data_IF_691541152930
#
_entry.id   IF_691541152930
#
_cell.length_a   1.000
_cell.length_b   1.000
_cell.length_c   1.000
_cell.angle_alpha   90.00
_cell.angle_beta   90.00
_cell.angle_gamma   90.00
#
_symmetry.space_group_name_H-M   'P 1'
#
loop_
_entity.id
_entity.type
_entity.pdbx_description
1 polymer ?
#
# COMPACT_ATOMS: atom_id res chain seq x y z
N UNK A 1 -12.60 7.46 5.48
CA UNK A 1 -13.32 7.16 6.31
C UNK A 1 -13.05 7.06 7.88
N UNK A 2 -14.03 7.53 8.75
CA UNK A 2 -13.48 7.99 10.39
C UNK A 2 -13.27 6.42 10.91
N UNK A 3 -13.90 5.08 10.62
CA UNK A 3 -13.52 3.93 11.32
C UNK A 3 -12.02 3.31 11.06
N UNK A 4 -11.10 3.88 9.88
CA UNK A 4 -10.19 3.28 9.22
C UNK A 4 -8.97 3.26 10.56
N UNK A 5 -9.00 4.74 11.22
CA UNK A 5 -8.49 5.02 12.73
C UNK A 5 -8.66 4.25 13.86
N UNK A 6 -9.69 2.98 13.90
CA UNK A 6 -10.27 2.21 14.89
C UNK A 6 -9.53 0.85 14.75
N UNK A 7 -8.55 0.69 14.27
CA UNK A 7 -7.89 -0.91 13.83
C UNK A 7 -7.02 -0.99 15.32
N UNK A 8 -7.14 -2.66 15.28
CA UNK A 8 -6.75 -3.14 16.10
C UNK A 8 -5.37 -3.95 15.79
N UNK A 9 -4.35 -3.76 16.07
CA UNK A 9 -2.98 -4.30 15.69
C UNK A 9 -3.26 -6.13 15.55
N UNK A 10 -3.65 -5.99 17.03
CA UNK A 10 -3.58 -7.58 17.29
C UNK A 10 -4.51 -8.53 16.78
N UNK A 11 -5.50 -7.58 16.57
CA UNK A 11 -6.56 -8.38 15.93
C UNK A 11 -6.32 -8.77 14.31
N UNK A 12 -5.90 -7.70 13.61
CA UNK A 12 -5.14 -7.82 12.14
C UNK A 12 -4.34 -8.78 12.21
N UNK A 13 -3.58 -9.19 12.75
CA UNK A 13 -2.34 -10.22 12.95
C UNK A 13 -3.09 -11.44 13.25
N UNK A 14 -3.91 -11.44 14.51
CA UNK A 14 -4.98 -12.64 14.59
C UNK A 14 -5.55 -13.58 13.49
N UNK A 15 -6.11 -11.94 12.56
CA UNK A 15 -6.91 -12.67 11.35
C UNK A 15 -5.88 -13.16 10.37
N UNK A 16 -4.83 -12.68 10.47
CA UNK A 16 -3.84 -12.91 9.10
C UNK A 16 -3.19 -14.50 9.08
N UNK A 17 -3.29 -15.11 10.31
CA UNK A 17 -2.50 -15.81 11.42
C UNK A 17 -1.15 -15.80 11.41
N UNK A 18 -0.66 -14.42 11.80
CA UNK A 18 0.43 -14.12 12.15
C UNK A 18 0.79 -13.55 13.75
N UNK A 19 1.93 -14.04 14.00
CA UNK A 19 2.76 -13.49 15.01
C UNK A 19 3.30 -12.30 15.71
N UNK A 20 3.03 -11.83 16.58
CA UNK A 20 4.22 -10.37 17.01
C UNK A 20 5.35 -10.46 17.04
N UNK A 21 6.43 -9.67 16.51
CA UNK A 21 7.52 -10.03 16.69
C UNK A 21 8.54 -9.84 15.05
N UNK A 22 8.00 -10.04 13.90
CA UNK A 22 8.35 -9.55 12.73
C UNK A 22 7.24 -8.61 12.01
N UNK A 23 8.02 -7.80 11.35
CA UNK A 23 6.96 -6.79 10.45
C UNK A 23 6.48 -7.30 9.33
N UNK A 24 5.49 -6.37 9.44
CA UNK A 24 4.39 -7.03 8.46
C UNK A 24 4.75 -6.09 6.85
N UNK A 25 4.43 -6.80 5.69
CA UNK A 25 4.32 -5.94 4.58
C UNK A 25 2.54 -6.25 4.61
N UNK A 26 1.61 -5.14 4.09
CA UNK A 26 0.56 -4.92 3.33
C UNK A 26 0.82 -4.90 2.01
N UNK A 27 0.02 -5.65 1.16
CA UNK A 27 0.04 -5.43 -0.51
C UNK A 27 -1.24 -5.22 -0.86
N UNK A 28 -1.73 -4.33 -1.13
CA UNK A 28 -3.00 -3.88 -1.83
C UNK A 28 -3.12 -3.68 -3.54
N UNK A 29 -3.73 -4.15 -4.40
CA UNK A 29 -4.11 -3.43 -5.84
C UNK A 29 -5.47 -2.21 -6.00
N UNK A 30 -5.84 -1.94 -4.99
CA UNK A 30 -7.39 -1.84 -4.54
C UNK A 30 -8.66 -2.38 -4.79
N UNK A 31 -9.48 -1.78 -5.55
CA UNK A 31 -11.03 -2.73 -4.59
C UNK A 31 -10.80 -4.05 -5.67
N UNK A 32 -10.22 -4.14 -7.25
CA UNK A 32 -10.39 -5.15 -7.82
C UNK A 32 -9.04 -6.14 -7.93
N UNK A 33 -8.45 -5.40 -7.22
CA UNK A 33 -6.88 -6.08 -7.28
C UNK A 33 -6.13 -5.54 -8.31
N UNK A 34 -4.66 -6.18 -8.50
CA UNK A 34 -3.96 -5.31 -9.96
C UNK A 34 -2.71 -6.64 -10.32
N UNK A 35 -3.20 -6.72 -10.82
CA UNK A 35 -1.94 -8.62 -11.72
C UNK A 35 -0.79 -7.96 -11.55
N UNK A 36 -0.72 -7.35 -12.21
CA UNK A 36 0.69 -6.56 -12.17
C UNK A 36 1.74 -6.99 -11.08
N UNK A 37 0.80 -6.11 -9.74
CA UNK A 37 1.47 -5.89 -8.47
C UNK A 37 1.70 -8.01 -8.02
N UNK A 38 0.24 -8.36 -8.06
CA UNK A 38 -0.10 -9.52 -7.74
C UNK A 38 1.02 -10.47 -8.20
N UNK A 39 1.64 -10.23 -9.52
CA UNK A 39 2.72 -11.01 -10.23
C UNK A 39 3.75 -10.51 -9.87
N UNK A 40 4.27 -9.52 -9.47
CA UNK A 40 5.87 -9.50 -9.01
C UNK A 40 5.84 -10.02 -7.51
N UNK A 41 4.61 -9.88 -6.44
CA UNK A 41 4.50 -10.23 -5.20
C UNK A 41 4.78 -11.62 -5.17
N UNK A 42 3.99 -12.44 -6.61
CA UNK A 42 3.78 -13.94 -6.50
C UNK A 42 5.57 -14.17 -7.05
N UNK A 43 6.56 -13.72 -7.77
CA UNK A 43 8.13 -13.19 -8.05
C UNK A 43 8.95 -13.58 -7.29
N UNK A 44 8.96 -12.52 -6.58
CA UNK A 44 9.63 -12.14 -4.87
C UNK A 44 9.11 -12.97 -3.63
N UNK A 45 7.93 -13.56 -3.75
CA UNK A 45 7.44 -13.55 -2.60
C UNK A 45 8.55 -14.23 -1.54
N UNK A 46 8.89 -15.41 -1.86
CA UNK A 46 10.14 -16.31 -1.05
C UNK A 46 11.28 -15.39 -0.49
N UNK A 47 11.74 -14.11 -1.43
CA UNK A 47 12.45 -13.23 -0.81
C UNK A 47 11.80 -11.90 0.24
N UNK A 48 10.66 -12.06 0.25
CA UNK A 48 9.62 -10.84 0.79
C UNK A 48 9.70 -11.60 2.00
N UNK A 49 9.39 -13.24 2.23
CA UNK A 49 8.79 -13.84 3.33
C UNK A 49 9.66 -13.91 4.61
N UNK A 50 11.22 -13.52 3.84
CA UNK A 50 12.83 -14.02 4.60
C UNK A 50 12.70 -12.76 5.63
N UNK A 51 12.18 -11.47 5.05
CA UNK A 51 11.46 -10.72 5.86
C UNK A 51 10.63 -9.90 6.94
N UNK A 52 9.29 -10.38 5.93
CA UNK A 52 8.17 -9.85 6.32
C UNK A 52 7.20 -10.78 7.14
N UNK A 53 6.22 -10.82 6.88
CA UNK A 53 5.11 -11.71 7.14
C UNK A 53 4.35 -10.68 6.53
N UNK A 54 3.43 -11.43 5.20
CA UNK A 54 3.23 -10.70 4.09
C UNK A 54 1.64 -10.63 4.02
N UNK A 55 0.74 -9.85 3.99
CA UNK A 55 -0.63 -10.10 3.97
C UNK A 55 -1.19 -9.08 2.58
N UNK A 56 -1.75 -10.11 1.97
CA UNK A 56 -1.97 -9.39 0.42
C UNK A 56 -3.47 -9.81 -0.24
N UNK A 57 -3.86 -8.04 -0.30
CA UNK A 57 -5.22 -7.94 -0.99
C UNK A 57 -5.17 -8.22 -2.36
N UNK A 58 -5.28 -9.30 -3.08
CA UNK A 58 -5.08 -9.54 -4.76
C UNK A 58 -6.11 -9.19 -5.18
N UNK A 59 -7.47 -9.17 -4.79
CA UNK A 59 -8.64 -8.97 -5.36
C UNK A 59 -9.64 -10.31 -5.79
N UNK A 60 -10.89 -10.05 -5.90
CA UNK A 60 -11.74 -11.14 -5.51
C UNK A 60 -11.65 -12.65 -6.90
N UNK A 61 -10.96 -12.09 -7.88
CA UNK A 61 -10.97 -12.84 -8.92
C UNK A 61 -9.17 -13.87 -9.10
N UNK A 62 -8.37 -13.18 -8.04
CA UNK A 62 -6.78 -13.93 -8.44
C UNK A 62 -6.68 -14.68 -7.23
N UNK A 63 -7.56 -15.18 -6.27
CA UNK A 63 -6.76 -16.38 -5.05
C UNK A 63 -6.31 -17.39 -5.87
N UNK A 64 -5.15 -17.30 -5.21
CA UNK A 64 -4.11 -18.92 -5.86
C UNK A 64 -4.07 -19.72 -4.95
N UNK A 65 -4.76 -21.29 -5.05
CA UNK A 65 -5.43 -22.01 -4.48
C UNK A 65 -3.89 -22.72 -3.42
N UNK A 66 -2.80 -22.86 -4.41
CA UNK A 66 -1.65 -23.64 -3.80
C UNK A 66 -0.88 -22.50 -3.22
N UNK A 67 -1.32 -21.28 -3.16
CA UNK A 67 -0.50 -20.25 -2.10
C UNK A 67 -1.43 -20.08 -0.53
N UNK A 68 -2.75 -20.99 -0.82
CA UNK A 68 -2.99 -21.43 0.76
C UNK A 68 -2.04 -21.80 1.71
N UNK A 69 -2.09 -21.61 2.89
CA UNK A 69 -1.38 -22.43 4.35
C UNK A 69 0.35 -22.62 4.12
N UNK A 70 0.70 -21.24 2.62
CA UNK A 70 2.66 -20.95 2.44
C UNK A 70 2.70 -20.10 4.08
N UNK A 71 3.43 -20.45 4.83
CA UNK A 71 3.79 -19.98 6.46
C UNK A 71 4.24 -18.50 5.78
N UNK A 72 3.90 -17.81 7.13
CA UNK A 72 4.22 -15.91 6.81
C UNK A 72 3.77 -15.50 4.85
N UNK A 73 2.61 -15.97 4.69
CA UNK A 73 2.17 -15.31 3.57
C UNK A 73 0.35 -15.82 3.81
N UNK A 74 -0.22 -14.64 3.69
CA UNK A 74 -1.64 -14.86 4.02
C UNK A 74 -2.60 -13.68 2.80
N UNK A 75 -3.13 -14.27 2.15
CA UNK A 75 -3.78 -14.15 0.70
C UNK A 75 -5.17 -13.36 1.01
N UNK A 76 -5.75 -12.17 0.28
CA UNK A 76 -7.43 -12.44 0.46
C UNK A 76 -7.80 -11.76 -0.56
N UNK A 77 -9.24 -12.28 -0.84
CA UNK A 77 -9.48 -11.90 -2.46
C UNK A 77 -10.49 -10.43 -2.15
N UNK A 78 -10.82 -9.96 -1.07
CA UNK A 78 -11.15 -8.75 -0.66
C UNK A 78 -11.34 -8.46 1.20
N UNK A 79 -11.10 -7.41 1.62
CA UNK A 79 -11.43 -6.76 2.56
C UNK A 79 -12.38 -5.93 2.77
N UNK A 80 -13.43 -6.13 3.65
CA UNK A 80 -14.07 -4.38 3.81
C UNK A 80 -14.17 -4.10 5.49
N UNK A 81 -15.14 -4.43 6.46
CA UNK A 81 -14.89 -4.19 7.92
C UNK A 81 -13.78 -4.31 8.27
N UNK A 82 -13.23 -5.15 8.41
CA UNK A 82 -11.93 -5.30 9.09
C UNK A 82 -10.72 -5.15 8.00
N UNK A 83 -10.81 -4.18 7.45
CA UNK A 83 -9.68 -3.80 7.02
C UNK A 83 -8.99 -2.52 8.02
N UNK A 84 -9.23 -2.09 8.59
CA UNK A 84 -8.85 -0.96 10.05
C UNK A 84 -7.99 -2.01 10.59
N UNK A 85 -8.13 -2.81 11.20
CA UNK A 85 -7.15 -4.00 11.76
C UNK A 85 -6.29 -4.48 10.36
N UNK A 86 -6.13 -5.18 9.82
CA UNK A 86 -5.38 -4.85 8.85
C UNK A 86 -4.51 -4.17 8.71
N UNK A 87 -4.54 -2.81 8.51
CA UNK A 87 -4.00 -1.51 7.96
C UNK A 87 -3.33 -1.15 9.47
N UNK A 88 -3.75 -1.37 10.54
CA UNK A 88 -3.14 -1.49 11.97
C UNK A 88 -1.44 -2.68 12.26
N UNK A 89 -2.33 -3.46 11.29
CA UNK A 89 -0.99 -4.21 11.76
C UNK A 89 -0.27 -4.12 10.64
N UNK A 90 -0.35 -3.64 9.78
CA UNK A 90 0.95 -3.23 8.39
C UNK A 90 1.73 -2.63 8.90
N UNK A 91 3.43 -3.12 9.01
CA UNK A 91 4.16 -1.99 9.01
C UNK A 91 4.95 -0.94 7.56
N UNK A 92 4.33 -1.76 6.80
CA UNK A 92 5.16 -0.91 5.67
C UNK A 92 3.90 -1.56 4.31
N UNK A 93 3.70 -0.70 3.70
CA UNK A 93 2.15 -1.16 2.88
C UNK A 93 2.80 -0.67 1.21
N UNK A 94 2.86 -1.87 0.30
CA UNK A 94 2.64 -1.62 -1.31
C UNK A 94 1.09 -1.31 -1.56
N UNK A 95 0.94 -0.33 -2.63
CA UNK A 95 -0.90 0.10 -2.98
C UNK A 95 -0.59 1.00 -4.28
N UNK A 96 -1.58 0.75 -5.24
CA UNK A 96 -2.13 1.31 -5.87
C UNK A 96 -2.14 3.39 -5.35
N UNK A 97 -1.93 4.31 -6.42
CA UNK A 97 -2.12 5.35 -6.18
C UNK A 97 -3.41 5.90 -6.35
N UNK A 98 -4.48 5.34 -5.52
CA UNK A 98 -5.80 6.05 -5.77
C UNK A 98 -5.97 6.48 -4.38
N UNK A 99 -6.72 8.06 -4.56
CA UNK A 99 -6.81 8.77 -3.77
C UNK A 99 -7.26 8.21 -2.86
N UNK A 100 -8.40 7.58 -2.70
CA UNK A 100 -8.81 7.22 -1.32
C UNK A 100 -7.73 6.45 -0.09
N UNK A 101 -7.22 5.50 -1.04
CA UNK A 101 -5.60 4.21 -0.16
C UNK A 101 -5.05 5.16 -0.17
N UNK A 102 -4.28 5.96 -0.57
CA UNK A 102 -3.18 6.74 -0.03
C UNK A 102 -3.17 8.24 0.99
N UNK A 103 -4.24 8.67 1.07
CA UNK A 103 -4.60 9.32 2.22
C UNK A 103 -5.43 8.78 3.23
N UNK A 104 -5.86 7.65 3.20
CA UNK A 104 -6.29 6.58 4.44
C UNK A 104 -4.81 6.35 5.06
N UNK A 105 -3.74 5.65 3.86
CA UNK A 105 -2.07 5.30 4.28
C UNK A 105 -2.18 6.34 5.19
N UNK A 106 -2.02 7.40 4.63
CA UNK A 106 -1.45 8.76 5.05
C UNK A 106 -1.64 9.24 6.68
N UNK A 107 -3.11 8.96 6.86
CA UNK A 107 -3.75 9.71 8.16
C UNK A 107 -3.21 8.43 8.95
N UNK A 108 -3.16 7.38 8.81
CA UNK A 108 -2.51 6.10 9.88
C UNK A 108 -0.84 6.33 9.65
N UNK A 109 -0.22 7.45 9.12
CA UNK A 109 1.18 7.72 8.97
C UNK A 109 1.89 6.20 8.51
N UNK A 110 1.27 5.67 7.57
CA UNK A 110 2.14 4.05 7.25
C UNK A 110 3.19 4.76 6.17
N UNK A 111 4.18 4.00 6.18
CA UNK A 111 5.05 4.22 5.35
C UNK A 111 5.01 3.49 4.30
N UNK A 112 4.77 3.81 2.96
CA UNK A 112 4.24 2.90 1.83
C UNK A 112 4.94 3.06 0.33
N UNK A 113 5.05 2.27 -0.56
CA UNK A 113 5.63 1.82 -1.84
C UNK A 113 4.45 2.83 -2.77
N UNK A 114 4.05 3.22 -3.53
CA UNK A 114 2.92 3.96 -4.49
C UNK A 114 3.53 2.82 -5.74
N UNK A 115 2.27 2.19 -6.42
CA UNK A 115 2.75 1.70 -7.55
C UNK A 115 1.73 2.49 -8.38
N UNK A 116 1.86 3.39 -9.00
CA UNK A 116 0.60 4.31 -9.88
C UNK A 116 0.34 3.35 -11.06
N UNK A 117 -1.42 3.52 -11.95
CA UNK A 117 -1.88 2.95 -13.07
C UNK A 117 -0.65 3.40 -13.97
N UNK A 118 -0.13 3.02 -15.23
CA UNK A 118 0.40 3.36 -16.08
C UNK A 118 -1.26 4.09 -16.99
N UNK A 119 -0.37 5.24 -17.62
CA UNK A 119 -1.12 6.25 -18.62
C UNK A 119 -1.78 5.52 -19.73
N UNK A 120 -1.55 4.00 -19.99
CA UNK A 120 -2.09 2.75 -20.84
C UNK A 120 -3.20 2.57 -20.07
N UNK A 121 -3.18 2.45 -18.76
CA UNK A 121 -4.65 1.86 -18.02
C UNK A 121 -5.58 2.77 -17.06
N UNK A 122 -5.17 3.87 -17.08
CA UNK A 122 -5.87 5.20 -16.50
C UNK A 122 -5.81 6.64 -17.28
N UNK A 123 -6.03 7.63 -16.99
CA UNK A 123 -6.53 8.74 -17.38
C UNK A 123 -5.06 9.95 -16.94
N UNK A 124 -4.23 9.04 -15.91
CA UNK A 124 -2.80 9.68 -15.20
C UNK A 124 -3.15 10.02 -14.04
N UNK A 125 -4.10 9.73 -13.01
CA UNK A 125 -4.53 10.31 -11.90
C UNK A 125 -4.05 9.64 -10.93
N UNK A 126 -3.36 8.92 -11.40
CA UNK A 126 -3.28 8.21 -9.89
C UNK A 126 -1.09 8.43 -9.94
N UNK A 127 -0.85 8.60 -11.29
CA UNK A 127 0.85 8.97 -11.56
C UNK A 127 0.81 10.79 -10.51
N UNK A 128 -0.56 11.66 -10.92
CA UNK A 128 -0.22 12.61 -10.72
C UNK A 128 -0.57 12.78 -8.76
N UNK A 129 -0.66 11.71 -8.34
CA UNK A 129 -1.22 11.60 -6.55
C UNK A 129 0.36 11.19 -6.32
N UNK A 130 0.80 10.24 -7.17
CA UNK A 130 1.71 9.39 -6.58
C UNK A 130 3.32 10.34 -6.27
N UNK A 131 3.28 11.04 -7.58
CA UNK A 131 4.34 12.28 -7.76
C UNK A 131 4.23 13.42 -6.59
N UNK A 132 2.67 13.62 -6.39
CA UNK A 132 2.55 15.15 -5.77
C UNK A 132 2.96 13.96 -4.12
N UNK A 133 2.57 12.75 -3.56
CA UNK A 133 3.40 12.46 -2.26
C UNK A 133 4.60 11.46 -2.73
N UNK A 134 5.54 11.57 -3.55
CA UNK A 134 6.69 11.57 -3.37
C UNK A 134 7.58 13.23 -3.27
N UNK A 135 7.07 14.29 -3.94
CA UNK A 135 7.66 15.48 -3.81
C UNK A 135 7.00 16.17 -2.23
N UNK A 136 6.39 15.42 -1.26
CA UNK A 136 6.24 15.90 -0.23
C UNK A 136 7.09 14.77 0.83
N UNK A 137 7.74 13.88 -0.10
CA UNK A 137 8.66 12.62 0.90
C UNK A 137 7.59 12.25 1.73
N UNK A 138 6.36 11.81 1.71
CA UNK A 138 5.06 11.10 2.08
C UNK A 138 5.19 9.81 1.79
N UNK A 139 5.56 9.32 0.28
CA UNK A 139 5.88 7.84 0.16
C UNK A 139 7.30 7.82 -0.96
N UNK A 140 7.59 6.69 -0.91
CA UNK A 140 8.41 6.28 -2.20
C UNK A 140 7.34 5.94 -3.32
N UNK A 141 7.76 5.64 -4.37
CA UNK A 141 7.04 5.36 -5.94
C UNK A 141 7.72 4.67 -6.84
N UNK A 142 6.98 3.56 -7.27
CA UNK A 142 7.82 2.78 -8.29
C UNK A 142 7.27 2.75 -9.46
N UNK A 143 7.49 3.22 -10.88
CA UNK A 143 6.44 2.46 -11.75
C UNK A 143 6.58 1.37 -12.34
N UNK A 144 5.28 1.01 -12.78
CA UNK A 144 4.73 -0.62 -12.92
C UNK A 144 6.38 -0.79 -14.06
N UNK A 145 6.62 -0.47 -15.02
CA UNK A 145 7.26 -0.42 -16.17
C UNK A 145 8.82 -0.92 -15.15
N UNK A 146 9.37 -0.07 -14.14
CA UNK A 146 10.29 -0.61 -13.59
C UNK A 146 10.38 -1.92 -12.28
N UNK A 147 9.22 -1.63 -11.98
CA UNK A 147 8.39 -3.19 -11.00
C UNK A 147 8.57 -4.12 -12.16
N UNK A 148 7.96 -4.27 -13.23
CA UNK A 148 8.44 -5.40 -14.05
C UNK A 148 9.67 -5.91 -14.21
N UNK A 149 10.33 -4.79 -14.46
CA UNK A 149 11.95 -4.71 -14.78
C UNK A 149 12.71 -5.27 -14.21
N UNK A 150 12.81 -5.01 -12.57
CA UNK A 150 13.62 -5.16 -11.57
C UNK A 150 12.96 -5.55 -10.21
N UNK A 151 11.90 -6.07 -10.20
CA UNK A 151 11.26 -6.12 -8.68
C UNK A 151 10.85 -5.38 -7.80
N UNK A 152 10.49 -6.11 -7.30
CA UNK A 152 9.95 -4.98 -5.64
C UNK A 152 10.76 -4.82 -4.83
N UNK A 153 11.91 -5.54 -4.77
CA UNK A 153 12.99 -5.76 -3.31
C UNK A 153 13.75 -4.57 -3.39
N UNK A 154 14.25 -3.98 -4.59
CA UNK A 154 15.20 -2.63 -4.75
C UNK A 154 14.43 -1.21 -3.99
N UNK A 155 12.89 -1.45 -4.10
CA UNK A 155 12.45 -0.30 -4.15
C UNK A 155 11.79 -0.55 -2.78
N UNK A 156 11.95 -1.48 -2.37
CA UNK A 156 11.36 -1.79 -1.07
C UNK A 156 12.36 -1.41 0.54
N UNK A 157 14.07 -1.98 -0.18
CA UNK A 157 15.09 -1.41 0.40
C UNK A 157 15.13 -0.26 0.93
N UNK A 158 15.27 0.55 -0.25
CA UNK A 158 14.66 2.20 -0.30
C UNK A 158 13.88 2.68 0.80
N UNK A 159 12.84 2.13 0.75
CA UNK A 159 11.25 2.63 1.61
C UNK A 159 12.00 2.17 3.28
N UNK A 160 12.42 1.27 3.56
CA UNK A 160 12.59 0.61 4.79
C UNK A 160 13.84 1.57 5.35
N UNK A 161 14.72 1.89 4.07
CA UNK A 161 15.57 2.95 4.38
C UNK A 161 15.41 4.53 5.27
N UNK A 162 14.23 4.68 4.33
CA UNK A 162 13.75 5.95 4.29
C UNK A 162 12.45 6.23 5.48
N UNK A 163 11.69 5.13 5.97
CA UNK A 163 10.91 5.16 6.47
C UNK A 163 10.15 5.55 7.53
N UNK A 164 11.82 5.80 8.67
CA UNK A 164 11.10 6.85 9.96
C UNK A 164 11.57 8.40 9.34
N UNK A 165 12.01 8.68 8.37
CA UNK A 165 11.70 9.98 7.54
C UNK A 165 10.83 10.78 6.73
N UNK A 166 9.88 9.20 6.16
CA UNK A 166 8.34 9.58 5.52
C UNK A 166 7.57 9.68 6.81
N UNK A 167 7.96 8.64 7.35
CA UNK A 167 6.64 8.91 8.93
C UNK A 167 7.00 9.64 9.58
N UNK A 168 7.82 10.57 10.13
CA UNK A 168 8.29 11.94 10.28
C UNK A 168 7.36 12.96 9.50
N UNK A 169 7.80 12.92 8.46
CA UNK A 169 7.05 13.79 7.03
C UNK A 169 5.57 13.94 7.13
N UNK A 170 4.85 12.67 7.14
CA UNK A 170 3.11 12.65 7.19
C UNK A 170 3.07 13.10 8.46
N UNK A 171 3.72 12.70 9.88
CA UNK A 171 3.33 13.40 11.08
C UNK A 171 2.94 15.23 11.49
N UNK A 172 3.91 15.68 10.25
CA UNK A 172 4.35 17.03 10.63
C UNK A 172 2.87 17.62 9.72
N UNK A 173 2.66 16.80 8.84
CA UNK A 173 1.86 16.99 7.42
C UNK A 173 0.10 17.36 8.03
N UNK A 174 -0.07 18.46 7.62
CA UNK A 174 -1.92 18.51 7.59
C UNK A 174 -2.50 18.04 7.37
N UNK A 175 -2.51 16.84 6.84
CA UNK A 175 -3.26 16.05 6.42
C UNK A 175 -4.46 15.44 7.13
N UNK A 176 -4.37 15.29 8.21
CA UNK A 176 -5.43 14.73 9.78
C UNK A 176 -6.63 15.94 9.64
N UNK A 177 -6.09 17.69 9.80
CA UNK A 177 -6.99 18.46 9.30
C UNK A 177 -7.49 19.52 8.17
N UNK A 178 -6.89 18.93 7.29
CA UNK A 178 -7.12 19.45 5.62
C UNK A 178 -7.51 18.84 4.87
N UNK A 179 -7.68 17.17 4.88
CA UNK A 179 -7.76 16.50 3.67
C UNK A 179 -9.11 16.49 2.82
N UNK A 180 -10.12 17.54 2.88
CA UNK A 180 -10.98 18.20 2.16
C UNK A 180 -10.40 19.19 1.55
N UNK A 181 -9.63 20.14 1.46
CA UNK A 181 -9.04 21.07 1.05
C UNK A 181 -7.77 20.43 0.02
N UNK A 182 -6.97 19.46 0.55
CA UNK A 182 -5.90 18.95 -0.70
C UNK A 182 -6.82 18.63 -1.34
N UNK A 183 -7.65 17.27 -1.28
CA UNK A 183 -8.60 16.50 -2.49
C UNK A 183 -9.24 17.56 -3.45
N UNK A 184 -9.79 18.99 -2.73
CA UNK A 184 -10.04 20.06 -3.96
C UNK A 184 -9.40 20.27 -4.40
N UNK A 185 -7.90 20.91 -4.25
CA UNK A 185 -6.37 20.84 -4.79
C UNK A 185 -6.09 20.07 -5.37
N UNK A 186 -6.18 18.99 -5.46
CA UNK A 186 -5.61 17.59 -6.41
C UNK A 186 -6.78 17.81 -7.39
N UNK A 187 -7.83 17.74 -7.15
CA UNK A 187 -8.92 17.43 -8.29
C UNK A 187 -9.31 18.85 -8.85
N UNK A 188 -8.78 20.22 -8.36
CA UNK A 188 -8.96 20.98 -9.19
C UNK A 188 -7.51 20.91 -10.10
N UNK A 189 -6.29 20.92 -9.97
CA UNK A 189 -5.26 20.56 -10.56
C UNK A 189 -5.22 19.35 -11.96
N UNK A 190 -6.01 17.88 -11.51
CA UNK A 190 -6.97 17.03 -12.77
C UNK A 190 -7.79 17.72 -13.11
N UNK A 191 -8.47 18.78 -13.04
CA UNK A 191 -9.43 19.09 -14.17
C UNK A 191 -8.60 20.39 -15.55
N UNK A 192 -7.30 20.63 -14.84
CA UNK A 192 -7.34 22.07 -15.94
C UNK A 192 -6.10 20.92 -16.97
N UNK A 193 -5.92 20.13 -17.36
CA UNK A 193 -5.47 19.32 -18.39
C UNK A 193 -6.45 18.39 -19.03
#
# INVERSE_FOLDING_TARGET
>A
RPEIMNGDRYRGLVMSGFENGRPVLLVMGGSSGSQAINHAVDMDLDALRRKYQVIHIRGKNDIQAHMEGVPGYRQFGYIDEELPHILAAADVVISRAGANAIFELAALKKPMLLIPLPLSASRGDQILNAEYFKTHGWAKVLDQADMERIGLLPALTELERDKDRLTANLEKSSLSSGLDKLFAQIMKAALKH
#
